data_IF_304391580742
#
_entry.id   IF_304391580742
#
_cell.length_a   1.000
_cell.length_b   1.000
_cell.length_c   1.000
_cell.angle_alpha   90.00
_cell.angle_beta   90.00
_cell.angle_gamma   90.00
#
_symmetry.space_group_name_H-M   'P 1'
#
loop_
_entity.id
_entity.type
_entity.pdbx_description
1 polymer ?
#
# COMPACT_ATOMS: atom_id res chain seq x y z
N UNK A 1 9.25 -7.12 18.24
CA UNK A 1 8.55 -8.71 18.15
C UNK A 1 7.56 -8.86 16.79
N UNK A 2 8.06 -9.37 15.69
CA UNK A 2 7.29 -9.46 14.79
C UNK A 2 5.98 -9.52 14.42
N UNK A 3 4.83 -9.12 14.41
CA UNK A 3 3.87 -9.37 14.47
C UNK A 3 3.48 -10.56 13.53
N UNK A 4 2.48 -11.45 13.43
CA UNK A 4 1.93 -12.55 12.89
C UNK A 4 0.85 -11.83 12.39
N UNK A 5 0.66 -11.97 10.82
CA UNK A 5 -0.91 -11.49 10.01
C UNK A 5 -1.10 -13.20 9.70
N UNK A 6 -2.85 -13.40 9.54
CA UNK A 6 -3.35 -13.88 9.15
C UNK A 6 -3.00 -13.81 7.22
N UNK A 7 -2.60 -14.35 6.05
CA UNK A 7 -3.09 -14.17 4.92
C UNK A 7 -3.53 -15.53 4.04
N UNK A 8 -4.40 -14.82 4.05
CA UNK A 8 -6.06 -15.96 3.63
C UNK A 8 -5.37 -16.19 2.13
N UNK A 9 -5.75 -17.33 1.63
CA UNK A 9 -5.27 -17.91 0.39
C UNK A 9 -6.69 -18.22 -0.12
N UNK A 10 -6.55 -17.97 -1.88
CA UNK A 10 -7.73 -18.10 -2.16
C UNK A 10 -7.84 -19.37 -2.75
N UNK A 11 -9.74 -19.95 -2.79
CA UNK A 11 -9.65 -21.25 -2.77
C UNK A 11 -9.66 -21.52 -4.55
N UNK A 12 -9.69 -20.64 -5.42
CA UNK A 12 -10.16 -20.59 -6.55
C UNK A 12 -8.91 -20.49 -7.56
N UNK A 13 -7.99 -20.09 -7.19
CA UNK A 13 -6.42 -19.49 -8.14
C UNK A 13 -5.07 -19.38 -7.16
N UNK A 14 -4.42 -18.25 -7.74
CA UNK A 14 -2.74 -18.21 -6.93
C UNK A 14 -2.98 -16.73 -6.15
N UNK A 15 -4.45 -16.05 -5.56
CA UNK A 15 -4.53 -15.20 -5.12
C UNK A 15 -4.48 -15.59 -3.56
N UNK A 16 -3.67 -14.12 -2.90
CA UNK A 16 -3.84 -14.42 -1.12
C UNK A 16 -3.68 -12.58 -0.89
N UNK A 17 -4.32 -13.02 0.19
CA UNK A 17 -4.85 -11.05 0.68
C UNK A 17 -5.02 -11.62 2.64
N UNK A 18 -4.20 -10.12 2.73
CA UNK A 18 -4.67 -9.74 4.16
C UNK A 18 -6.21 -9.44 4.36
N UNK A 19 -6.72 -9.01 3.48
CA UNK A 19 -8.40 -8.61 3.90
C UNK A 19 -8.95 -9.61 3.58
N UNK A 20 -9.76 -10.36 4.37
CA UNK A 20 -10.96 -11.34 4.13
C UNK A 20 -11.98 -10.87 3.50
N UNK A 21 -12.35 -9.47 3.37
CA UNK A 21 -13.63 -9.16 2.95
C UNK A 21 -13.27 -8.85 1.57
N UNK A 22 -12.27 -9.32 1.04
CA UNK A 22 -12.09 -8.59 -0.81
C UNK A 22 -13.15 -9.40 -1.35
N UNK A 23 -13.60 -9.18 -2.67
CA UNK A 23 -14.41 -9.17 -3.24
C UNK A 23 -14.59 -9.93 -4.21
N UNK A 24 -13.05 -10.21 -4.42
CA UNK A 24 -12.60 -11.22 -5.94
C UNK A 24 -11.71 -12.48 -4.48
N UNK A 25 -11.25 -13.44 -5.02
CA UNK A 25 -10.55 -14.64 -4.93
C UNK A 25 -11.14 -15.67 -3.82
N UNK A 26 -12.20 -15.46 -3.73
CA UNK A 26 -13.07 -16.32 -3.37
C UNK A 26 -12.39 -17.06 -1.71
N UNK A 27 -12.09 -16.15 -0.86
CA UNK A 27 -11.08 -16.17 0.32
C UNK A 27 -12.19 -16.99 1.27
N UNK A 28 -11.81 -17.89 2.09
CA UNK A 28 -12.24 -18.81 3.18
C UNK A 28 -11.73 -18.53 4.74
N UNK A 29 -12.18 -18.13 5.79
CA UNK A 29 -11.91 -16.93 7.13
C UNK A 29 -10.91 -18.86 7.57
N UNK A 30 -10.68 -20.28 7.17
CA UNK A 30 -9.96 -21.02 7.44
C UNK A 30 -9.05 -21.36 7.02
N UNK A 31 -9.04 -20.87 5.67
CA UNK A 31 -8.03 -21.08 4.39
C UNK A 31 -6.69 -20.00 5.23
N UNK A 32 -5.87 -19.90 6.12
CA UNK A 32 -5.40 -18.78 5.75
C UNK A 32 -3.50 -19.53 6.37
N UNK A 33 -2.26 -18.59 5.65
CA UNK A 33 -0.97 -19.08 6.24
C UNK A 33 -0.60 -17.73 7.79
N UNK A 34 0.05 -18.23 8.60
CA UNK A 34 0.66 -17.09 9.39
C UNK A 34 2.19 -16.52 8.39
N UNK A 35 1.97 -14.94 8.16
CA UNK A 35 2.88 -14.76 7.38
C UNK A 35 3.74 -13.51 9.05
N UNK A 36 5.24 -13.44 8.82
CA UNK A 36 5.53 -12.33 9.25
C UNK A 36 5.36 -10.79 8.60
N UNK A 37 5.26 -10.17 9.49
CA UNK A 37 4.83 -8.68 8.90
C UNK A 37 5.85 -8.11 9.74
N UNK A 38 6.10 -6.66 8.89
CA UNK A 38 6.87 -5.74 9.43
C UNK A 38 5.91 -4.14 9.63
N UNK A 39 6.73 -3.43 10.42
CA UNK A 39 5.88 -2.20 10.35
C UNK A 39 6.86 -1.76 9.58
N UNK A 40 6.21 -0.85 8.79
CA UNK A 40 6.66 -0.53 7.27
C UNK A 40 7.05 1.05 8.13
N UNK A 41 6.40 1.69 8.65
CA UNK A 41 6.83 3.11 9.11
C UNK A 41 8.49 3.12 9.91
N UNK A 42 8.40 2.02 10.83
CA UNK A 42 9.36 1.81 11.69
C UNK A 42 10.88 1.22 10.58
N UNK A 43 10.17 -0.03 10.34
CA UNK A 43 11.17 -0.07 9.16
C UNK A 43 12.03 1.32 8.07
N UNK A 44 10.89 2.32 7.44
CA UNK A 44 11.15 3.21 6.76
C UNK A 44 12.66 4.13 7.93
N UNK A 45 12.30 4.37 8.89
CA UNK A 45 13.15 5.51 10.15
C UNK A 45 14.17 4.76 10.40
N UNK A 46 14.27 3.33 10.58
CA UNK A 46 15.77 2.51 10.58
C UNK A 46 16.35 2.49 9.77
N UNK A 47 16.14 2.39 8.33
CA UNK A 47 16.19 1.50 7.22
C UNK A 47 16.69 2.93 6.28
N UNK A 48 16.47 4.30 6.29
CA UNK A 48 16.50 5.60 5.07
C UNK A 48 16.85 6.86 5.99
N UNK A 49 17.06 7.56 5.47
CA UNK A 49 17.66 9.26 5.37
C UNK A 49 16.70 10.02 4.97
N UNK A 50 16.60 10.89 5.61
CA UNK A 50 15.33 12.13 5.14
C UNK A 50 16.11 12.71 3.84
N UNK A 51 17.51 12.50 3.88
CA UNK A 51 18.44 13.03 3.06
C UNK A 51 17.93 12.19 1.55
N UNK A 52 17.76 11.02 1.28
CA UNK A 52 17.37 10.12 0.41
C UNK A 52 16.43 10.85 -0.25
N UNK A 53 16.63 10.38 -1.90
CA UNK A 53 15.34 10.62 -2.49
C UNK A 53 14.82 9.33 -3.17
N UNK A 54 13.61 9.34 -2.29
CA UNK A 54 12.53 8.19 -2.11
C UNK A 54 11.81 7.98 -2.79
N UNK A 55 11.27 6.77 -3.59
CA UNK A 55 10.41 6.42 -4.73
C UNK A 55 9.43 5.30 -3.58
N UNK A 56 8.09 5.17 -3.14
CA UNK A 56 7.49 4.59 -3.28
C UNK A 56 6.85 3.61 -4.11
N UNK A 57 6.89 2.59 -4.23
CA UNK A 57 6.00 1.93 -5.78
C UNK A 57 4.52 0.80 -4.48
N UNK A 58 3.52 0.78 -4.53
CA UNK A 58 2.72 -0.06 -3.45
C UNK A 58 1.73 -0.69 -4.58
N UNK A 59 1.66 -1.73 -4.27
CA UNK A 59 0.69 -2.54 -4.97
C UNK A 59 0.64 -4.15 -4.19
N UNK A 60 -0.21 -3.93 -2.88
CA UNK A 60 -0.26 -4.98 -1.90
C UNK A 60 -2.18 -5.55 -1.74
N UNK A 61 -2.23 -5.30 -2.70
CA UNK A 61 -3.67 -5.98 -2.97
C UNK A 61 -4.46 -5.55 -1.72
N UNK A 62 -4.83 -4.04 -1.47
CA UNK A 62 -6.19 -3.45 -0.77
C UNK A 62 -5.27 -3.20 0.62
N UNK A 63 -4.09 -3.73 0.92
CA UNK A 63 -3.59 -3.56 2.34
C UNK A 63 -3.39 -1.80 2.32
N UNK A 64 -2.99 -1.08 1.58
CA UNK A 64 -2.46 0.13 0.79
C UNK A 64 -2.67 1.01 1.94
N UNK A 65 -4.32 0.78 2.20
CA UNK A 65 -5.00 2.17 3.09
C UNK A 65 -4.96 2.14 4.59
N UNK A 66 -4.39 0.77 5.37
CA UNK A 66 -3.98 0.89 6.53
C UNK A 66 -2.38 1.20 6.89
N UNK A 67 -1.48 1.01 6.02
CA UNK A 67 0.01 1.16 5.94
C UNK A 67 0.07 2.40 5.69
N UNK A 68 -0.80 3.02 4.44
CA UNK A 68 -0.63 4.49 4.52
C UNK A 68 -0.98 5.27 5.50
N UNK A 69 -2.50 5.04 6.07
CA UNK A 69 -2.74 5.59 7.07
C UNK A 69 -2.02 5.63 8.06
N UNK A 70 -1.18 4.83 8.51
CA UNK A 70 0.07 4.74 9.68
C UNK A 70 1.14 5.52 9.42
N UNK A 71 1.54 5.69 8.13
CA UNK A 71 2.55 6.16 7.89
C UNK A 71 2.02 7.64 7.90
N UNK A 72 1.28 8.49 7.56
CA UNK A 72 0.71 9.60 7.79
C UNK A 72 0.64 9.69 9.09
N UNK A 73 0.10 9.04 10.57
CA UNK A 73 -0.11 9.03 11.09
C UNK A 73 1.34 9.44 12.28
N UNK A 74 2.21 8.27 11.81
CA UNK A 74 3.46 8.22 12.08
C UNK A 74 4.37 9.66 11.38
N UNK A 75 4.37 10.23 10.47
CA UNK A 75 4.85 11.04 10.01
C UNK A 75 6.02 10.81 9.05
N UNK A 76 5.97 9.43 8.78
CA UNK A 76 7.17 8.99 7.51
C UNK A 76 6.50 9.14 6.58
N UNK A 77 5.39 9.20 5.75
CA UNK A 77 5.12 9.77 4.47
C UNK A 77 6.12 10.88 4.27
N UNK A 78 5.99 11.90 4.89
CA UNK A 78 7.60 12.57 4.29
C UNK A 78 8.71 12.57 3.62
N UNK A 79 8.68 11.27 4.57
CA UNK A 79 10.36 11.08 3.46
C UNK A 79 9.96 10.63 2.19
N UNK A 80 8.85 10.57 1.76
CA UNK A 80 8.51 9.77 0.58
C UNK A 80 8.45 10.95 -0.59
N UNK A 81 9.21 11.39 -1.63
CA UNK A 81 9.58 12.10 -2.66
C UNK A 81 8.34 11.70 -3.28
N UNK A 82 8.30 10.16 -4.00
CA UNK A 82 7.38 10.69 -5.34
C UNK A 82 6.86 8.68 -5.13
N UNK A 83 5.38 8.92 -4.75
CA UNK A 83 4.48 7.67 -4.37
C UNK A 83 3.56 7.16 -6.11
N UNK A 84 4.19 5.97 -6.59
CA UNK A 84 2.95 5.62 -7.22
C UNK A 84 2.13 4.40 -6.70
N UNK A 85 1.07 4.50 -6.36
CA UNK A 85 -0.15 3.79 -6.34
C UNK A 85 -0.64 3.14 -7.00
N UNK A 86 -0.90 1.50 -6.47
CA UNK A 86 -1.87 0.53 -7.88
C UNK A 86 -2.74 0.37 -7.05
N UNK A 87 -3.75 1.01 -6.36
CA UNK A 87 -5.05 1.31 -6.13
C UNK A 87 -5.93 0.25 -6.17
N UNK A 88 -6.06 -1.15 -5.36
CA UNK A 88 -7.68 -1.92 -5.36
C UNK A 88 -8.36 -1.49 -4.93
N UNK A 89 -9.23 -0.48 -4.63
CA UNK A 89 -10.28 0.34 -4.07
C UNK A 89 -11.95 -0.18 -4.10
N UNK A 90 -11.70 -1.10 -5.35
CA UNK A 90 -13.10 -1.57 -6.39
C UNK A 90 -13.13 -3.10 -5.73
N UNK A 91 -11.88 -3.67 -5.78
CA UNK A 91 -11.47 -4.96 -5.16
C UNK A 91 -11.78 -5.45 -3.69
N UNK A 92 -11.82 -4.37 -2.41
CA UNK A 92 -12.11 -4.35 -0.81
C UNK A 92 -13.42 -3.77 -0.93
N UNK A 93 -13.82 -4.12 0.45
CA UNK A 93 -15.09 -3.58 0.67
C UNK A 93 -15.13 -2.61 2.24
N UNK A 94 -13.80 -1.76 1.83
CA UNK A 94 -13.68 -1.10 3.36
C UNK A 94 -14.78 0.05 3.42
N UNK A 95 -15.03 0.42 4.66
CA UNK A 95 -15.90 1.50 4.67
C UNK A 95 -15.32 2.50 4.76
N UNK A 96 -16.26 3.59 3.41
CA UNK A 96 -15.40 4.96 2.98
C UNK A 96 -14.31 4.73 2.19
N UNK A 97 -13.68 3.74 1.47
CA UNK A 97 -12.77 3.45 0.96
C UNK A 97 -11.99 4.94 -0.38
N UNK A 98 -13.05 5.23 -0.56
CA UNK A 98 -13.17 6.52 -1.51
C UNK A 98 -13.01 7.63 -0.50
N UNK A 99 -13.33 8.22 0.42
CA UNK A 99 -12.90 8.52 1.44
C UNK A 99 -11.09 8.61 2.04
N UNK A 100 -11.31 7.32 2.36
CA UNK A 100 -9.75 6.96 2.76
C UNK A 100 -8.57 7.19 1.59
N UNK A 101 -8.40 7.17 0.27
CA UNK A 101 -8.43 7.13 -0.60
C UNK A 101 -7.76 8.98 -0.87
N UNK A 102 -9.26 9.49 -1.24
CA UNK A 102 -8.90 11.20 -1.15
C UNK A 102 -7.79 11.50 0.03
N UNK A 103 -8.19 11.30 1.01
CA UNK A 103 -7.74 11.79 2.67
C UNK A 103 -6.11 11.06 2.26
N UNK A 104 -5.26 10.28 2.11
CA UNK A 104 -3.96 10.28 1.86
C UNK A 104 -3.78 10.74 1.12
N UNK A 105 -4.37 10.46 -0.64
CA UNK A 105 -3.90 11.42 -1.48
C UNK A 105 -3.37 13.30 -1.47
N UNK A 106 -4.46 13.64 -0.78
CA UNK A 106 -4.59 15.18 -0.09
C UNK A 106 -3.16 15.36 1.19
N UNK A 107 -3.30 14.26 1.80
CA UNK A 107 -2.38 14.09 2.89
C UNK A 107 -0.76 14.18 2.05
N UNK A 108 -0.24 13.36 1.21
CA UNK A 108 0.98 13.09 0.47
C UNK A 108 1.23 14.57 -0.55
N UNK A 109 -0.23 15.25 -0.95
CA UNK A 109 0.08 16.07 -1.67
C UNK A 109 0.51 17.78 -0.87
N UNK A 110 -0.22 17.66 -0.18
CA UNK A 110 0.11 19.08 1.04
C UNK A 110 1.73 18.51 1.99
N UNK A 111 2.27 17.43 1.78
CA UNK A 111 3.73 17.45 2.25
C UNK A 111 4.69 17.29 1.10
N UNK A 112 4.08 17.80 -0.29
CA UNK A 112 5.10 18.26 -1.50
C UNK A 112 5.15 16.83 -2.00
N UNK A 113 4.34 15.89 -1.82
CA UNK A 113 4.38 14.40 -2.38
C UNK A 113 3.90 14.16 -4.03
N UNK A 114 5.14 13.65 -4.98
CA UNK A 114 4.24 13.91 -6.26
C UNK A 114 3.91 12.46 -6.81
N UNK A 115 2.41 12.52 -6.57
CA UNK A 115 1.79 10.85 -6.91
C UNK A 115 1.96 10.79 -8.22
N UNK A 116 2.46 9.70 -9.29
CA UNK A 116 2.30 9.68 -10.49
C UNK A 116 1.49 8.06 -10.52
N UNK A 117 0.81 8.16 -11.80
CA UNK A 117 0.19 6.99 -12.05
C UNK A 117 0.80 5.87 -12.40
N UNK A 118 1.11 4.44 -11.55
CA UNK A 118 1.90 3.23 -12.35
C UNK A 118 0.93 2.82 -13.57
N UNK A 119 2.16 3.08 -14.99
CA UNK A 119 1.68 2.83 -16.08
C UNK A 119 3.22 2.73 -16.95
N UNK A 120 3.58 1.54 -17.46
CA UNK A 120 4.72 1.07 -18.28
C UNK A 120 4.38 2.10 -19.23
N UNK A 121 3.29 2.83 -19.97
CA UNK A 121 3.35 3.64 -20.73
C UNK A 121 2.99 4.98 -20.50
N UNK A 122 2.27 5.22 -18.93
CA UNK A 122 2.68 6.89 -18.79
C UNK A 122 3.63 7.29 -18.12
N UNK A 123 4.90 6.45 -17.61
CA UNK A 123 6.29 6.65 -16.67
C UNK A 123 7.02 6.48 -18.05
N UNK A 124 6.80 5.89 -19.22
CA UNK A 124 7.77 6.44 -20.31
C UNK A 124 7.64 7.54 -20.83
N UNK A 125 5.89 8.04 -20.82
CA UNK A 125 5.57 9.27 -21.32
C UNK A 125 6.55 10.24 -20.91
N UNK A 126 6.80 10.04 -19.78
CA UNK A 126 7.05 11.39 -18.71
C UNK A 126 8.43 11.65 -18.62
N UNK A 127 9.19 10.44 -19.71
CA UNK A 127 10.65 10.59 -19.66
C UNK A 127 11.72 9.65 -18.57
N UNK A 128 10.49 8.86 -17.41
CA UNK A 128 11.39 7.66 -16.72
C UNK A 128 11.64 6.39 -17.18
N UNK A 129 13.16 6.17 -17.46
CA UNK A 129 13.45 4.72 -17.69
C UNK A 129 12.78 4.22 -16.38
N UNK A 130 12.58 3.09 -17.23
CA UNK A 130 11.80 1.86 -16.39
C UNK A 130 11.66 0.58 -17.31
#
# INVERSE_FOLDING_TARGET
KQEKVKLFLGETGLESSLIFEKKTGGFSKTNYVESEAIDFSEWMKSNLSINDTIYLKMDIEGAEFPVLEKMIRDGTHRMVDVFLPEWHADRIDYKHVKFRRRYIELRFKLSGIKILRWSKKYLRRKGYNI
#
